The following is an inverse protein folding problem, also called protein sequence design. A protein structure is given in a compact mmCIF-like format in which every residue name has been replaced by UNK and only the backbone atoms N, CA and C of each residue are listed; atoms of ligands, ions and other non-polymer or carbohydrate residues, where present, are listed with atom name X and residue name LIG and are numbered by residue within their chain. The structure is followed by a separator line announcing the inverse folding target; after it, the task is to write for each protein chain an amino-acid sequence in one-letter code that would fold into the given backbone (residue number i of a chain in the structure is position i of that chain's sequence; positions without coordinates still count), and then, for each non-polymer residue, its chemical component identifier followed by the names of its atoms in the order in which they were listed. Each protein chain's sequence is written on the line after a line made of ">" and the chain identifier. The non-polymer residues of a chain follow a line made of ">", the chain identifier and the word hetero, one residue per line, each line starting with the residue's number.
data_IF_582105166263
#
_entry.id   IF_582105166263
#
_cell.length_a   1.000
_cell.length_b   1.000
_cell.length_c   1.000
_cell.angle_alpha   90.00
_cell.angle_beta   90.00
_cell.angle_gamma   90.00
#
_symmetry.space_group_name_H-M   'P 1'
#
loop_
_entity.id
_entity.type
_entity.pdbx_description
1 polymer ?
#
# COMPACT_ATOMS: atom_id res chain seq x y z
N UNK A 1 -31.06 -9.18 -0.19
CA UNK A 1 -30.13 -9.36 -1.77
C UNK A 1 -29.48 -8.21 -2.02
N UNK A 2 -30.32 -7.16 -1.56
CA UNK A 2 -29.63 -5.68 -1.61
C UNK A 2 -28.44 -5.51 -0.95
N UNK A 3 -28.65 -5.82 0.24
CA UNK A 3 -26.98 -5.86 0.99
C UNK A 3 -25.87 -6.17 0.55
N UNK A 4 -26.32 -7.26 -0.03
CA UNK A 4 -24.96 -8.86 -0.87
C UNK A 4 -24.15 -7.97 -1.86
N UNK A 5 -25.32 -6.80 -2.75
CA UNK A 5 -25.24 -5.89 -3.97
C UNK A 5 -24.57 -5.11 -4.33
N UNK A 6 -24.91 -4.06 -2.71
CA UNK A 6 -23.65 -3.00 -2.02
C UNK A 6 -22.65 -3.55 -1.50
N UNK A 7 -22.54 -4.64 -0.83
CA UNK A 7 -21.37 -5.09 -0.09
C UNK A 7 -20.24 -5.36 -1.07
N UNK A 8 -20.61 -6.38 -1.81
CA UNK A 8 -19.81 -6.48 -3.47
C UNK A 8 -19.43 -5.56 -3.92
N UNK A 9 -20.37 -4.23 -4.69
CA UNK A 9 -20.12 -3.08 -4.99
C UNK A 9 -18.80 -1.82 -4.37
N UNK A 10 -19.65 -1.96 -2.76
CA UNK A 10 -18.15 -1.36 -2.36
C UNK A 10 -16.79 -1.58 -2.22
N UNK A 11 -16.59 -3.36 -1.95
CA UNK A 11 -15.57 -4.09 -2.22
C UNK A 11 -14.99 -3.52 -3.30
N UNK A 12 -15.72 -3.94 -4.44
CA UNK A 12 -15.09 -3.56 -5.57
C UNK A 12 -14.70 -2.39 -5.72
N UNK A 13 -14.88 -0.71 -5.29
CA UNK A 13 -14.53 0.16 -5.31
C UNK A 13 -13.70 0.33 -4.35
N UNK A 14 -13.31 -0.38 -2.91
CA UNK A 14 -12.65 -0.53 -2.34
C UNK A 14 -10.85 -1.37 -2.67
N UNK A 15 -11.38 -2.34 -3.62
CA UNK A 15 -10.16 -2.89 -4.28
C UNK A 15 -9.49 -1.67 -5.23
N UNK A 16 -10.39 -1.50 -5.90
CA UNK A 16 -10.07 0.32 -6.89
C UNK A 16 -9.15 1.54 -6.48
N UNK A 17 -9.44 1.60 -5.15
CA UNK A 17 -9.48 2.71 -4.85
C UNK A 17 -7.77 2.24 -3.82
N UNK A 18 -7.49 1.22 -3.49
CA UNK A 18 -6.69 0.34 -2.95
C UNK A 18 -5.58 0.21 -3.87
N UNK A 19 -5.92 -0.08 -4.91
CA UNK A 19 -5.06 -0.41 -6.09
C UNK A 19 -4.25 0.88 -6.41
N UNK A 20 -4.61 2.00 -6.65
CA UNK A 20 -4.17 3.20 -7.25
C UNK A 20 -3.45 3.54 -6.04
N UNK A 21 -3.87 3.88 -4.75
CA UNK A 21 -3.17 3.81 -3.65
C UNK A 21 -1.41 2.97 -3.32
N UNK A 22 -1.90 1.55 -3.60
CA UNK A 22 -0.21 0.72 -3.86
C UNK A 22 0.61 0.99 -4.92
N UNK A 23 -0.23 1.71 -6.04
CA UNK A 23 0.48 2.07 -7.32
C UNK A 23 1.21 3.49 -7.14
N UNK A 24 0.44 4.37 -6.55
CA UNK A 24 1.46 5.49 -6.02
C UNK A 24 2.58 5.11 -5.00
N UNK A 25 2.38 4.54 -4.01
CA UNK A 25 2.55 4.47 -3.37
C UNK A 25 4.27 3.73 -3.61
N UNK A 26 4.33 2.77 -4.42
CA UNK A 26 4.95 1.56 -5.13
C UNK A 26 6.15 2.54 -6.29
N UNK A 27 5.53 3.81 -6.87
CA UNK A 27 6.52 4.23 -7.74
C UNK A 27 6.68 5.41 -6.53
N UNK A 28 6.37 5.75 -5.38
CA UNK A 28 7.49 6.86 -4.81
C UNK A 28 8.72 6.08 -3.69
N UNK A 29 8.36 4.70 -3.81
CA UNK A 29 9.37 3.74 -3.09
C UNK A 29 10.38 3.81 -4.24
N UNK A 30 9.74 3.30 -5.38
CA UNK A 30 11.12 3.16 -6.26
C UNK A 30 12.13 4.42 -6.72
N UNK A 31 11.42 5.67 -6.58
CA UNK A 31 12.03 6.48 -6.72
C UNK A 31 13.01 6.57 -5.93
N UNK A 32 12.62 6.92 -4.30
CA UNK A 32 13.52 7.13 -3.45
C UNK A 32 14.89 5.40 -3.43
N UNK A 33 14.27 4.62 -3.78
CA UNK A 33 15.47 3.56 -4.11
C UNK A 33 16.89 3.85 -4.46
N UNK A 34 16.60 4.40 -5.82
CA UNK A 34 17.00 4.78 -7.33
C UNK A 34 18.21 5.99 -6.73
N UNK A 35 17.12 6.87 -5.70
CA UNK A 35 17.94 8.39 -5.35
C UNK A 35 18.98 8.18 -3.72
N UNK A 36 19.24 6.29 -2.99
CA UNK A 36 19.88 5.82 -2.62
C UNK A 36 20.64 4.81 -2.66
N UNK A 37 21.91 5.31 -3.31
CA UNK A 37 23.37 4.13 -3.43
C UNK A 37 23.42 2.99 -2.36
N UNK A 38 23.83 2.09 -2.55
CA UNK A 38 24.13 1.10 -1.66
C UNK A 38 25.23 1.74 -0.89
N UNK A 39 25.39 2.07 0.00
CA UNK A 39 26.20 2.26 1.03
C UNK A 39 26.64 0.79 1.83
N UNK A 40 27.43 0.12 0.81
CA UNK A 40 28.46 -0.59 0.92
C UNK A 40 29.64 0.34 1.37
N UNK A 41 30.39 0.59 2.16
CA UNK A 41 31.74 0.79 2.34
C UNK A 41 32.27 2.04 1.91
N UNK A 42 32.12 3.06 2.98
CA UNK A 42 33.06 4.52 3.02
C UNK A 42 33.53 4.08 4.41
N UNK A 43 35.34 3.77 4.03
CA UNK A 43 36.00 4.68 4.89
C UNK A 43 36.06 5.45 4.91
N UNK A 44 36.47 6.14 6.72
CA UNK A 44 37.14 7.63 6.79
C UNK A 44 38.02 8.19 6.18
N UNK A 45 37.99 9.40 5.34
CA UNK A 45 39.15 10.55 5.70
C UNK A 45 38.30 11.99 6.08
N UNK A 46 39.18 12.13 7.32
CA UNK A 46 39.00 13.52 7.82
C UNK A 46 38.81 14.50 6.64
N UNK A 47 38.03 15.81 7.65
CA UNK A 47 37.87 17.22 6.66
C UNK A 47 37.29 17.18 5.34
N UNK A 48 36.02 17.24 5.17
CA UNK A 48 35.18 17.95 5.10
C UNK A 48 34.05 17.96 5.53
N UNK A 49 33.83 19.51 5.99
CA UNK A 49 33.29 20.76 6.66
C UNK A 49 31.98 20.21 5.31
N UNK A 50 31.20 19.31 5.37
CA UNK A 50 29.80 19.13 4.44
C UNK A 50 28.71 19.94 5.26
N UNK A 51 28.53 21.09 4.69
CA UNK A 51 26.84 21.58 5.00
C UNK A 51 25.98 21.10 4.59
N UNK A 52 25.86 19.53 4.51
CA UNK A 52 24.40 18.73 3.90
C UNK A 52 24.24 17.15 5.15
N UNK A 53 23.63 18.01 6.58
CA UNK A 53 22.48 16.70 6.78
C UNK A 53 20.99 16.90 6.60
N UNK A 54 20.26 17.57 6.51
CA UNK A 54 19.23 17.92 5.98
C UNK A 54 18.80 17.09 5.00
N UNK A 55 19.56 16.68 4.05
CA UNK A 55 18.45 16.31 2.67
C UNK A 55 18.40 14.74 2.99
N UNK A 56 19.08 14.26 3.91
CA UNK A 56 19.36 12.63 4.11
C UNK A 56 18.14 11.85 5.08
N UNK A 57 18.24 13.43 6.12
CA UNK A 57 16.97 13.44 6.92
C UNK A 57 15.43 13.35 6.69
N UNK A 58 15.63 14.23 6.07
CA UNK A 58 14.45 14.18 4.83
C UNK A 58 13.60 13.19 4.08
N UNK A 59 14.83 12.22 3.62
CA UNK A 59 14.18 11.70 2.79
C UNK A 59 13.78 10.03 2.99
N UNK A 60 14.33 9.80 4.82
CA UNK A 60 14.11 8.57 5.29
C UNK A 60 12.85 8.60 5.87
N UNK A 61 12.15 9.69 6.48
CA UNK A 61 10.97 9.76 6.74
C UNK A 61 9.74 9.86 5.46
N UNK A 62 10.08 10.48 4.39
CA UNK A 62 9.44 9.80 3.12
C UNK A 62 9.70 8.57 2.93
N UNK A 63 10.29 7.75 2.63
CA UNK A 63 10.67 6.55 2.56
C UNK A 63 9.52 5.47 3.28
N UNK A 64 9.55 5.60 4.62
CA UNK A 64 8.83 5.01 5.92
C UNK A 64 7.51 5.59 5.73
N UNK A 65 6.94 6.91 5.12
CA UNK A 65 6.07 7.18 5.02
C UNK A 65 5.10 6.78 3.71
N UNK A 66 5.83 6.26 3.01
CA UNK A 66 5.25 5.45 1.35
C UNK A 66 5.43 3.92 1.64
N UNK A 67 6.27 3.45 2.79
CA UNK A 67 5.71 1.90 2.69
C UNK A 67 4.44 1.91 3.72
N UNK A 68 4.59 2.83 4.86
CA UNK A 68 3.36 2.26 5.83
C UNK A 68 2.08 2.66 4.54
N UNK A 69 2.26 3.90 3.80
CA UNK A 69 0.47 3.66 2.41
C UNK A 69 0.44 2.70 1.68
N UNK A 70 1.79 2.22 1.30
CA UNK A 70 1.90 0.82 0.61
C UNK A 70 1.00 -0.29 1.27
N UNK A 71 1.39 -0.30 2.60
CA UNK A 71 0.89 -1.25 3.34
C UNK A 71 -0.71 -1.43 3.54
N UNK A 72 -1.21 -0.05 4.07
CA UNK A 72 -2.51 0.68 3.95
C UNK A 72 -3.03 -0.26 2.90
N UNK A 73 -2.70 0.41 1.50
CA UNK A 73 -3.24 -0.05 0.33
C UNK A 73 -3.52 -1.64 0.38
N UNK A 74 -2.35 -2.05 0.60
CA UNK A 74 -2.32 -3.42 0.64
C UNK A 74 -3.65 -4.01 1.54
N UNK A 75 -3.82 -3.77 3.03
CA UNK A 75 -4.97 -3.85 3.49
C UNK A 75 -6.33 -3.23 2.81
N UNK A 76 -6.64 -2.05 2.82
CA UNK A 76 -7.62 -1.52 2.30
C UNK A 76 -8.11 -3.18 0.84
N UNK A 77 -7.14 -3.35 0.34
CA UNK A 77 -7.59 -4.45 -1.07
C UNK A 77 -7.98 -5.42 0.03
N UNK A 78 -7.45 -5.94 0.63
CA UNK A 78 -7.66 -7.54 1.11
C UNK A 78 -8.92 -7.00 2.03
N UNK A 79 -9.12 -6.01 2.89
CA UNK A 79 -10.21 -6.33 3.44
C UNK A 79 -11.42 -6.06 2.81
N UNK A 80 -11.27 -5.50 1.04
CA UNK A 80 -11.89 -5.52 0.70
C UNK A 80 -12.85 -6.63 -0.49
N UNK A 81 -11.75 -7.41 -0.44
CA UNK A 81 -12.12 -8.74 -1.22
C UNK A 81 -12.65 -9.74 -0.16
N UNK A 82 -12.41 -9.80 1.01
CA UNK A 82 -13.16 -10.64 1.78
C UNK A 82 -14.55 -10.20 2.15
N UNK A 83 -14.73 -8.69 1.85
CA UNK A 83 -16.25 -8.36 1.90
C UNK A 83 -16.95 -8.58 0.77
N UNK A 84 -15.97 -8.82 -0.34
CA UNK A 84 -16.47 -9.34 -1.70
C UNK A 84 -16.82 -10.97 -1.31
N UNK A 85 -16.05 -11.64 -0.84
CA UNK A 85 -15.93 -13.32 -0.77
C UNK A 85 -17.11 -13.62 0.11
N UNK A 86 -17.32 -12.77 1.79
CA UNK A 86 -18.63 -13.05 2.28
C UNK A 86 -19.95 -12.39 1.60
N UNK A 87 -19.72 -11.53 0.73
CA UNK A 87 -20.99 -11.48 0.01
C UNK A 87 -21.02 -12.59 -1.03
N UNK A 88 -20.25 -13.29 -1.34
CA UNK A 88 -20.65 -14.58 -2.60
C UNK A 88 -21.44 -15.38 -1.56
N UNK A 89 -20.54 -15.84 0.09
CA UNK A 89 -21.39 -16.95 0.33
C UNK A 89 -22.10 -17.01 1.04
N UNK A 90 -22.65 -15.68 1.27
CA UNK A 90 -24.34 -15.13 1.58
C UNK A 90 -25.07 -15.31 0.58
N UNK A 91 -24.81 -14.86 -0.78
CA UNK A 91 -25.28 -15.51 -2.14
C UNK A 91 -25.58 -17.00 -2.42
N UNK A 92 -24.43 -17.67 -1.72
CA UNK A 92 -24.56 -18.90 -2.15
C UNK A 92 -25.23 -19.98 -1.08
N UNK A 93 -25.63 -19.43 0.44
CA UNK A 93 -26.24 -20.12 0.80
C UNK A 93 -27.86 -19.61 1.19
N UNK A 94 -28.00 -18.26 0.29
CA UNK A 94 -29.43 -18.35 0.18
C UNK A 94 -29.50 -18.53 -0.49
N UNK A 95 -28.84 -19.37 -1.81
CA UNK A 95 -29.58 -19.87 -3.37
C UNK A 95 -30.10 -21.56 -2.56
N UNK A 96 -28.93 -22.13 -1.84
CA UNK A 96 -29.33 -23.22 -1.17
C UNK A 96 -30.41 -23.65 -0.51
N UNK A 97 -30.33 -22.67 0.52
CA UNK A 97 -32.12 -22.51 1.67
C UNK A 97 -33.50 -22.57 0.50
N UNK A 98 -33.34 -21.91 -1.00
CA UNK A 98 -34.36 -21.80 -1.95
C UNK A 98 -34.60 -23.13 -2.84
N UNK A 99 -33.65 -24.22 -2.61
CA UNK A 99 -33.65 -24.92 -3.95
C UNK A 99 -34.11 -26.63 -2.84
#
# INVERSE_FOLDING_TARGET
>A
MEISANAFNSGLSGIQAGQRRVEQAASEIASNAVSQPPQGSQTPPQNQVNSAPQAAEQTRPDLAQSLVALRVGENEVRASARVVETADEVLGTLIDTRA
#
